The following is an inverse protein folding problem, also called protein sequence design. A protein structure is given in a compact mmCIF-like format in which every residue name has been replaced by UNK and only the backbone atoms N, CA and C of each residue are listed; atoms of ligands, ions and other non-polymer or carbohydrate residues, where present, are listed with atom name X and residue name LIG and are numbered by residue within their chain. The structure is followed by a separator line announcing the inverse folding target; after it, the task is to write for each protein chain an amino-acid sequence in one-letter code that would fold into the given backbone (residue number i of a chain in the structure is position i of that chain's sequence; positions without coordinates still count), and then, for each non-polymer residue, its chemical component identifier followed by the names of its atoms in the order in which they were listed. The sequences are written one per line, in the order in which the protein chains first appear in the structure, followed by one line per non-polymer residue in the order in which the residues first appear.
data_IF_218750681904
#
_entry.id   IF_218750681904
#
_cell.length_a   1.000
_cell.length_b   1.000
_cell.length_c   1.000
_cell.angle_alpha   90.00
_cell.angle_beta   90.00
_cell.angle_gamma   90.00
#
_symmetry.space_group_name_H-M   'P 1'
#
loop_
_entity.id
_entity.type
_entity.pdbx_description
1 polymer ?
#
# COMPACT_ATOMS: atom_id res chain seq x y z
N UNK A 1 -7.90 26.66 -21.66
CA UNK A 1 -7.20 25.78 -21.50
C UNK A 1 -8.50 25.34 -21.03
N UNK A 2 -9.15 23.94 -20.95
CA UNK A 2 -10.47 23.10 -20.83
C UNK A 2 -9.29 22.78 -19.76
N UNK A 3 -9.60 22.38 -17.82
CA UNK A 3 -9.35 21.34 -17.32
C UNK A 3 -10.34 20.13 -17.58
N UNK A 4 -8.97 19.35 -17.64
CA UNK A 4 -9.77 17.70 -17.89
C UNK A 4 -10.23 17.73 -16.74
N UNK A 5 -11.43 17.32 -16.44
CA UNK A 5 -12.23 16.90 -15.07
C UNK A 5 -12.33 15.44 -15.64
N UNK A 6 -11.05 14.98 -15.44
CA UNK A 6 -11.13 13.56 -15.40
C UNK A 6 -10.85 13.31 -13.87
N UNK A 7 -11.84 12.17 -13.47
CA UNK A 7 -11.26 11.86 -12.17
C UNK A 7 -10.24 11.71 -11.47
N UNK A 8 -9.88 12.24 -10.38
CA UNK A 8 -8.09 11.88 -10.02
C UNK A 8 -8.08 10.66 -9.63
N UNK A 9 -8.37 9.27 -10.05
CA UNK A 9 -8.69 8.40 -9.43
C UNK A 9 -7.17 7.80 -8.65
N UNK A 10 -6.69 8.01 -7.15
CA UNK A 10 -6.08 7.79 -6.69
C UNK A 10 -5.60 6.68 -6.60
N UNK A 11 -4.44 5.97 -7.21
CA UNK A 11 -4.05 4.99 -7.43
C UNK A 11 -3.63 4.23 -5.81
N UNK A 12 -4.14 3.04 -5.48
CA UNK A 12 -3.43 2.11 -3.86
C UNK A 12 -2.61 1.17 -4.22
N UNK A 13 -1.69 0.88 -4.15
CA UNK A 13 -0.89 -0.47 -4.16
C UNK A 13 -0.89 -0.91 -3.16
N UNK A 14 -1.28 -2.46 -2.55
CA UNK A 14 -0.61 -3.37 -1.55
C UNK A 14 0.14 -4.44 -2.39
N UNK A 15 1.34 -4.07 -0.94
CA UNK A 15 2.53 -5.11 -1.58
C UNK A 15 2.24 -6.20 -0.50
N UNK A 16 1.82 -7.74 -1.57
CA UNK A 16 1.60 -8.76 -0.83
C UNK A 16 3.00 -10.06 -0.87
N UNK A 17 2.62 -10.59 -0.06
CA UNK A 17 4.27 -11.92 0.11
C UNK A 17 4.47 -12.06 1.39
N UNK A 18 4.99 -13.08 1.33
CA UNK A 18 5.43 -13.94 2.46
C UNK A 18 6.44 -13.30 3.42
N UNK A 19 6.43 -13.70 4.74
CA UNK A 19 6.84 -13.34 5.66
C UNK A 19 9.00 -12.83 5.43
N UNK A 20 9.86 -12.05 6.04
CA UNK A 20 11.02 -11.74 5.09
C UNK A 20 11.54 -11.78 3.89
N UNK A 21 10.21 -11.76 3.06
CA UNK A 21 10.55 -10.92 1.20
C UNK A 21 11.13 -9.99 0.97
N UNK A 22 10.65 -8.98 1.99
CA UNK A 22 11.43 -7.60 1.76
C UNK A 22 10.16 -6.61 1.61
N UNK A 23 8.95 -7.03 1.38
CA UNK A 23 8.31 -6.22 1.72
C UNK A 23 8.11 -4.51 1.93
N UNK A 24 8.32 -4.53 3.36
CA UNK A 24 8.65 -3.35 3.92
C UNK A 24 9.75 -2.89 3.51
N UNK A 25 11.03 -3.43 3.58
CA UNK A 25 12.20 -2.80 2.80
C UNK A 25 12.42 -2.50 1.51
N UNK A 26 11.29 -2.61 0.61
CA UNK A 26 11.34 -2.10 -0.64
C UNK A 26 10.17 -0.97 -0.97
N UNK A 27 8.85 -0.83 -0.09
CA UNK A 27 8.31 -0.03 -0.02
C UNK A 27 9.37 1.54 0.57
N UNK A 28 9.82 1.18 1.82
CA UNK A 28 10.76 2.15 2.26
C UNK A 28 11.93 2.92 1.35
N UNK A 29 12.24 1.75 0.85
CA UNK A 29 13.54 1.94 -0.59
C UNK A 29 12.78 2.77 -1.86
N UNK A 30 11.67 2.70 -1.79
CA UNK A 30 11.00 3.42 -3.24
C UNK A 30 10.68 4.99 -2.31
N UNK A 31 10.28 4.63 -1.14
CA UNK A 31 9.62 6.13 -0.46
C UNK A 31 11.03 7.49 -0.08
N UNK A 32 12.46 6.80 -0.08
CA UNK A 32 13.79 7.36 0.23
C UNK A 32 14.61 7.30 -0.55
N UNK A 33 14.74 6.89 -1.85
CA UNK A 33 15.59 6.39 -2.56
C UNK A 33 16.93 5.79 -2.00
N UNK A 34 16.86 5.11 -0.97
CA UNK A 34 17.96 4.31 -0.30
C UNK A 34 17.82 3.44 0.56
N UNK A 35 18.63 2.15 0.93
CA UNK A 35 18.12 1.25 1.75
C UNK A 35 17.98 1.17 3.34
N UNK A 36 17.42 1.56 4.16
CA UNK A 36 17.43 1.92 5.42
C UNK A 36 18.17 0.35 6.44
N UNK A 37 18.81 0.76 6.85
CA UNK A 37 19.16 -0.55 8.02
C UNK A 37 18.17 -1.57 9.17
N UNK A 38 17.18 -0.28 9.49
CA UNK A 38 16.30 -0.82 10.38
C UNK A 38 14.66 -0.28 9.64
N UNK A 39 14.10 -1.51 9.01
CA UNK A 39 12.70 -1.10 8.59
C UNK A 39 11.54 -1.86 9.67
N UNK A 40 10.46 -0.93 10.32
CA UNK A 40 9.54 -1.90 10.93
C UNK A 40 9.10 -3.02 9.99
N UNK A 41 8.66 -4.19 10.44
CA UNK A 41 7.83 -5.12 9.90
C UNK A 41 6.68 -4.92 9.27
N UNK A 42 6.10 -3.74 9.34
CA UNK A 42 5.10 -3.36 8.58
C UNK A 42 5.33 -1.41 8.61
N UNK A 43 4.84 -0.98 7.71
CA UNK A 43 4.94 0.51 7.14
C UNK A 43 3.84 0.96 7.10
N UNK A 44 3.36 1.87 7.98
CA UNK A 44 1.98 3.02 7.71
C UNK A 44 1.88 2.80 6.18
N UNK A 45 0.55 3.53 6.17
CA UNK A 45 -0.01 3.87 4.41
C UNK A 45 1.26 4.86 3.97
N UNK A 46 2.20 4.71 2.53
CA UNK A 46 3.31 5.26 2.18
C UNK A 46 2.34 6.01 0.90
N UNK A 47 2.63 6.92 1.38
CA UNK A 47 2.38 8.41 0.11
C UNK A 47 3.43 8.54 -0.71
N UNK A 48 3.95 8.49 -2.24
CA UNK A 48 4.70 8.48 -3.01
C UNK A 48 4.21 10.36 -3.45
N UNK A 49 5.10 10.97 -4.07
CA UNK A 49 5.15 12.26 -4.61
C UNK A 49 4.21 11.58 -5.83
N UNK A 50 3.18 12.85 -6.26
CA UNK A 50 2.78 12.47 -7.30
C UNK A 50 3.35 13.34 -8.73
N UNK A 51 4.38 13.93 -8.60
CA UNK A 51 5.60 13.88 -10.11
C UNK A 51 6.88 12.68 -9.84
N UNK A 52 6.18 11.49 -9.34
CA UNK A 52 7.19 10.20 -9.59
C UNK A 52 6.53 9.85 -10.94
N UNK A 53 5.18 10.12 -11.02
CA UNK A 53 4.52 9.86 -12.28
C UNK A 53 4.10 10.51 -13.66
N UNK A 54 4.22 10.56 -14.62
CA UNK A 54 4.09 11.24 -15.55
C UNK A 54 2.25 12.20 -15.70
N UNK A 55 1.52 10.73 -15.33
CA UNK A 55 -0.12 11.58 -15.30
C UNK A 55 -0.20 11.89 -14.15
N UNK A 56 0.82 12.19 -13.16
CA UNK A 56 0.33 13.17 -11.76
C UNK A 56 -0.71 12.46 -10.92
N UNK A 57 -0.72 11.16 -11.20
CA UNK A 57 -1.43 10.77 -10.16
C UNK A 57 -1.08 10.12 -8.50
N UNK A 58 -1.64 10.69 -7.85
CA UNK A 58 -1.22 10.12 -6.12
C UNK A 58 -1.25 8.61 -5.79
N UNK A 59 -0.43 8.29 -5.40
CA UNK A 59 -0.20 7.02 -4.96
C UNK A 59 0.12 6.55 -3.54
N UNK A 60 -0.48 5.74 -3.06
CA UNK A 60 -0.14 5.55 -2.04
C UNK A 60 -0.06 3.75 -2.21
N UNK A 61 0.86 3.26 -1.01
CA UNK A 61 1.36 2.17 -1.13
C UNK A 61 1.24 1.87 0.43
N UNK A 62 0.17 0.43 0.37
CA UNK A 62 0.02 -0.42 1.43
C UNK A 62 0.99 -1.50 1.92
N UNK A 63 1.57 -1.20 2.91
CA UNK A 63 2.00 -2.99 3.36
C UNK A 63 1.41 -3.58 4.00
N UNK A 64 1.37 -4.79 3.75
CA UNK A 64 0.54 -5.95 4.52
C UNK A 64 1.35 -6.72 5.28
N UNK A 65 1.22 -6.96 6.39
CA UNK A 65 1.46 -8.10 7.34
C UNK A 65 1.75 -9.16 6.86
N UNK A 66 2.62 -10.26 6.82
CA UNK A 66 2.13 -12.12 6.34
C UNK A 66 1.97 -12.49 7.70
N UNK A 67 1.27 -11.42 8.54
CA UNK A 67 0.30 -12.36 9.68
C UNK A 67 -1.07 -12.61 9.27
N UNK A 68 -1.52 -14.33 9.62
CA UNK A 68 -2.99 -14.72 9.18
C UNK A 68 -3.55 -13.78 10.18
N UNK A 69 -4.73 -12.97 9.60
CA UNK A 69 -5.80 -12.29 10.40
C UNK A 69 -6.15 -13.68 11.26
N UNK A 70 -6.78 -13.22 12.52
CA UNK A 70 -7.33 -14.08 13.38
C UNK A 70 -8.54 -14.18 13.85
N UNK A 71 -9.41 -13.29 13.42
CA UNK A 71 -10.53 -12.98 13.46
C UNK A 71 -11.36 -13.91 12.93
N UNK A 72 -12.28 -14.62 14.02
CA UNK A 72 -13.31 -15.49 13.78
C UNK A 72 -14.78 -14.86 12.84
N UNK A 73 -14.75 -15.26 11.34
CA UNK A 73 -15.71 -14.66 10.62
C UNK A 73 -17.20 -15.36 10.82
N UNK A 74 -17.84 -14.51 11.79
CA UNK A 74 -19.14 -14.87 12.62
C UNK A 74 -20.01 -14.95 11.38
N UNK A 75 -20.04 -16.57 10.92
CA UNK A 75 -21.32 -16.54 10.15
C UNK A 75 -22.75 -16.72 10.86
N UNK A 76 -23.58 -15.82 10.65
CA UNK A 76 -25.06 -15.99 10.99
C UNK A 76 -25.80 -16.80 10.13
N UNK A 77 -26.04 -17.66 10.93
CA UNK A 77 -27.54 -17.92 9.66
C UNK A 77 -28.38 -17.74 10.26
N UNK A 78 -29.11 -17.49 9.07
CA UNK A 78 -30.59 -16.75 8.68
C UNK A 78 -31.60 -17.93 8.60
N UNK A 79 -32.59 -18.42 9.88
CA UNK A 79 -33.32 -19.02 10.14
C UNK A 79 -34.72 -18.41 9.14
N UNK A 80 -35.03 -19.19 8.03
CA UNK A 80 -36.17 -18.81 7.19
C UNK A 80 -37.83 -18.65 8.59
#
# INVERSE_FOLDING_TARGET
MAAKTGVRTSVRIVVAGDRGTGKSSLIAAAATESFPDNVPSVLPPTHLPADFYADGVPLTIIDSSSRYATAPVSVSVISE
#
